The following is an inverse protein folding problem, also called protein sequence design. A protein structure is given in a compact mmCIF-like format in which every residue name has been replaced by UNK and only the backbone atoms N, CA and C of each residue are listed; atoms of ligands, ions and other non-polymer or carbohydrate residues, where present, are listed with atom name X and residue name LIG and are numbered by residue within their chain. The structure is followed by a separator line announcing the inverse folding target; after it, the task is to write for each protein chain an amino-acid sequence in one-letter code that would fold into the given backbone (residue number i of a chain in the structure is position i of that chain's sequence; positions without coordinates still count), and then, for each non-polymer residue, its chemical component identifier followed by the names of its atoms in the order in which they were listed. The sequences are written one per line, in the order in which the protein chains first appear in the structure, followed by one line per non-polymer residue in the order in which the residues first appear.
data_IF_650683202692
#
_entry.id   IF_650683202692
#
_cell.length_a   1.000
_cell.length_b   1.000
_cell.length_c   1.000
_cell.angle_alpha   90.00
_cell.angle_beta   90.00
_cell.angle_gamma   90.00
#
_symmetry.space_group_name_H-M   'P 1'
#
loop_
_entity.id
_entity.type
_entity.pdbx_description
1 polymer ?
#
# COMPACT_ATOMS: atom_id res chain seq x y z
N UNK A 1 -0.72 5.49 1.10
CA UNK A 1 0.42 4.58 2.24
C UNK A 1 1.54 5.23 2.29
N UNK A 2 2.48 5.31 2.58
CA UNK A 2 3.40 5.23 2.91
C UNK A 2 4.59 4.61 3.51
N UNK A 3 5.47 4.12 2.97
CA UNK A 3 6.57 2.62 3.31
C UNK A 3 7.82 3.15 3.71
N UNK A 4 8.32 2.95 4.67
CA UNK A 4 9.93 2.84 5.07
C UNK A 4 10.66 1.24 6.05
N UNK A 5 11.54 0.77 5.59
CA UNK A 5 11.93 -0.05 6.26
C UNK A 5 10.79 -1.36 6.48
N UNK A 6 10.30 -1.34 8.14
CA UNK A 6 9.22 -2.09 8.38
C UNK A 6 8.25 -0.94 8.78
N UNK A 7 8.12 -0.19 8.64
CA UNK A 7 6.97 0.79 8.98
C UNK A 7 6.17 1.35 7.58
N UNK A 8 5.22 1.22 7.98
CA UNK A 8 3.78 1.87 7.15
C UNK A 8 2.74 2.65 7.60
N UNK A 9 3.13 3.92 7.28
CA UNK A 9 1.86 5.09 7.22
C UNK A 9 1.14 5.38 6.45
N UNK A 10 -0.53 5.16 7.26
CA UNK A 10 -2.04 5.47 6.73
C UNK A 10 -2.29 7.16 6.62
N UNK A 11 -1.81 7.56 5.99
CA UNK A 11 -2.22 9.42 6.15
C UNK A 11 -3.73 9.43 5.08
N UNK A 12 -3.92 10.70 5.28
CA UNK A 12 -4.34 11.22 3.98
C UNK A 12 -4.56 12.57 3.68
N UNK A 13 -4.65 12.99 2.64
CA UNK A 13 -4.02 14.54 2.15
C UNK A 13 -5.28 14.68 0.98
N UNK A 14 -5.35 15.74 0.31
CA UNK A 14 -6.09 16.35 -0.83
C UNK A 14 -5.45 16.12 -1.70
N UNK A 15 -5.83 15.74 -2.76
CA UNK A 15 -5.26 15.56 -4.13
C UNK A 15 -4.51 16.75 -5.27
N UNK A 16 -4.90 18.00 -4.39
CA UNK A 16 -3.98 19.23 -5.12
C UNK A 16 -2.71 19.60 -3.58
N UNK A 17 -2.57 18.24 -2.72
CA UNK A 17 -1.27 18.85 -1.64
C UNK A 17 -0.13 18.87 -2.32
N UNK A 18 0.56 19.55 -2.07
CA UNK A 18 1.98 19.35 -3.21
C UNK A 18 2.59 18.33 -2.43
N UNK A 19 3.83 17.49 -2.92
CA UNK A 19 4.85 16.60 -2.19
C UNK A 19 5.18 17.22 -1.28
N UNK A 20 5.75 18.01 -1.64
CA UNK A 20 6.71 18.87 -0.06
C UNK A 20 5.79 18.95 1.29
N UNK A 21 4.70 19.34 0.78
CA UNK A 21 3.61 19.56 1.76
C UNK A 21 3.27 17.91 2.70
N UNK A 22 3.44 16.95 1.12
CA UNK A 22 3.08 15.81 2.08
C UNK A 22 4.56 15.41 2.95
N UNK A 23 5.67 16.07 2.61
CA UNK A 23 6.70 15.53 3.41
C UNK A 23 6.87 15.92 4.62
N UNK A 24 6.77 17.35 4.45
CA UNK A 24 6.04 18.03 5.78
C UNK A 24 5.20 17.14 6.94
N UNK A 25 3.84 16.22 6.86
CA UNK A 25 2.97 15.49 7.12
C UNK A 25 3.90 14.23 7.45
N UNK A 26 4.54 13.37 7.02
CA UNK A 26 5.57 12.37 6.77
C UNK A 26 6.71 12.67 8.20
N UNK A 27 6.92 13.52 7.74
CA UNK A 27 8.42 14.41 8.82
C UNK A 27 7.64 14.72 10.03
N UNK A 28 6.56 14.99 10.70
CA UNK A 28 6.39 15.28 11.45
C UNK A 28 6.11 14.27 12.43
N UNK A 29 5.89 12.71 11.71
CA UNK A 29 5.82 11.81 12.48
C UNK A 29 6.28 10.66 12.81
N UNK A 30 7.71 10.81 11.76
CA UNK A 30 9.31 10.34 11.48
C UNK A 30 10.26 11.39 12.23
N UNK A 31 10.30 12.51 12.49
CA UNK A 31 10.80 13.23 13.27
C UNK A 31 12.19 13.98 12.38
N UNK A 32 12.00 14.01 10.88
CA UNK A 32 12.95 14.28 9.90
C UNK A 32 12.41 15.33 9.26
N UNK A 33 13.17 16.16 8.49
CA UNK A 33 13.08 17.23 7.41
C UNK A 33 12.48 17.16 6.24
N UNK A 34 12.19 17.63 5.51
CA UNK A 34 11.54 17.52 4.49
C UNK A 34 12.82 17.46 3.26
N UNK A 35 13.82 18.12 3.16
CA UNK A 35 15.21 18.03 3.09
C UNK A 35 16.05 17.19 3.05
N UNK A 36 15.78 16.42 4.19
CA UNK A 36 16.23 14.85 4.25
C UNK A 36 15.27 13.76 3.55
N UNK A 37 14.15 14.15 3.32
CA UNK A 37 13.13 12.96 2.48
C UNK A 37 13.16 13.25 1.09
N UNK A 38 13.12 11.84 0.31
CA UNK A 38 12.85 11.54 -1.02
C UNK A 38 11.55 10.55 -1.23
N UNK A 39 10.43 10.80 -1.49
CA UNK A 39 9.24 10.23 -2.20
C UNK A 39 9.41 9.63 -3.35
N UNK A 40 9.18 8.26 -3.71
CA UNK A 40 9.10 7.37 -4.87
C UNK A 40 7.54 6.67 -4.75
N UNK A 41 7.41 7.12 -6.25
CA UNK A 41 5.87 5.62 -6.39
C UNK A 41 6.32 3.90 -6.46
N UNK A 42 5.81 3.43 -6.57
CA UNK A 42 6.19 1.56 -6.77
C UNK A 42 6.55 1.66 -7.57
N UNK A 43 6.81 1.94 -8.78
CA UNK A 43 8.02 2.13 -9.97
C UNK A 43 9.43 2.79 -9.87
N UNK A 44 9.58 3.26 -8.74
CA UNK A 44 10.56 4.11 -8.00
C UNK A 44 11.27 5.16 -8.55
N UNK A 45 9.92 5.62 -9.47
CA UNK A 45 9.96 7.09 -9.78
C UNK A 45 10.15 8.16 -9.16
N UNK A 46 11.05 8.77 -8.85
CA UNK A 46 10.83 10.36 -7.64
C UNK A 46 10.08 10.92 -7.93
N UNK A 47 9.22 12.02 -7.09
CA UNK A 47 7.89 12.73 -7.04
C UNK A 47 8.98 13.89 -6.64
N UNK A 48 8.86 15.02 -7.80
CA UNK A 48 9.26 16.78 -7.60
C UNK A 48 8.20 17.29 -6.26
N UNK A 49 8.68 17.76 -5.37
CA UNK A 49 8.03 18.69 -4.82
C UNK A 49 7.25 19.39 -5.21
N UNK A 50 7.55 20.37 -6.62
CA UNK A 50 6.54 21.23 -6.54
C UNK A 50 5.24 20.27 -7.26
N UNK A 51 5.56 19.46 -7.63
CA UNK A 51 4.57 18.66 -8.22
C UNK A 51 2.78 18.46 -7.13
N UNK A 52 1.67 18.36 -7.81
CA UNK A 52 0.39 18.25 -6.76
C UNK A 52 0.34 16.41 -6.72
N UNK A 53 -0.15 15.70 -5.76
CA UNK A 53 -0.55 14.61 -5.59
C UNK A 53 -1.44 14.74 -7.48
N UNK A 54 -2.29 14.72 -7.53
CA UNK A 54 -3.23 14.53 -8.28
C UNK A 54 -2.42 14.62 -9.76
N UNK A 55 -1.16 14.82 -10.15
CA UNK A 55 -0.58 15.17 -10.97
C UNK A 55 0.50 13.55 -11.48
N UNK A 56 0.48 12.65 -10.39
CA UNK A 56 0.81 11.48 -10.05
C UNK A 56 -0.37 10.53 -9.94
N UNK A 57 -1.50 10.85 -10.84
CA UNK A 57 -2.85 10.45 -11.11
C UNK A 57 -3.38 9.81 -9.17
N UNK A 58 -2.82 10.69 -8.58
CA UNK A 58 -3.31 10.19 -6.77
C UNK A 58 -4.74 11.30 -6.47
N UNK A 59 -5.73 10.40 -6.71
CA UNK A 59 -7.24 11.29 -7.13
C UNK A 59 -8.60 10.43 -5.79
N UNK A 60 -9.32 10.80 -5.17
CA UNK A 60 -9.96 10.22 -4.68
C UNK A 60 -10.65 9.06 -5.96
N UNK A 61 -10.11 9.07 -6.71
CA UNK A 61 -11.02 8.03 -7.54
C UNK A 61 -10.12 6.66 -7.11
N UNK A 62 -8.86 7.15 -7.40
CA UNK A 62 -7.51 5.89 -7.75
C UNK A 62 -7.32 5.22 -6.39
N UNK A 63 -7.13 6.78 -5.21
CA UNK A 63 -6.60 6.47 -4.10
C UNK A 63 -7.79 5.88 -3.25
N UNK A 64 -8.33 5.11 -3.26
CA UNK A 64 -9.49 4.66 -2.51
C UNK A 64 -8.98 4.19 -0.83
N UNK A 65 -10.21 4.25 0.06
CA UNK A 65 -9.50 4.06 1.52
C UNK A 65 -9.47 2.46 1.69
N UNK A 66 -9.75 1.39 0.62
CA UNK A 66 -9.85 0.08 0.64
C UNK A 66 -8.32 -0.47 -0.34
N UNK A 67 -7.67 0.37 -1.12
CA UNK A 67 -7.02 1.02 -1.88
C UNK A 67 -5.99 1.74 -1.82
N UNK A 68 -5.63 2.02 -0.97
CA UNK A 68 -4.54 3.45 -0.84
C UNK A 68 -3.41 3.70 -2.07
N UNK A 69 -3.14 4.88 -2.69
CA UNK A 69 -2.07 4.99 -3.13
C UNK A 69 -0.77 4.73 -1.89
N UNK A 70 0.07 4.36 -2.79
CA UNK A 70 1.36 3.95 -2.18
C UNK A 70 3.05 4.52 -2.62
N UNK A 71 3.54 5.02 -1.62
CA UNK A 71 5.11 5.66 -1.58
C UNK A 71 5.76 4.88 -0.87
N UNK A 72 7.51 5.39 -1.61
CA UNK A 72 8.80 5.04 -0.55
C UNK A 72 8.90 5.97 0.27
N UNK A 73 9.27 5.93 0.94
CA UNK A 73 10.01 7.31 1.79
C UNK A 73 11.46 6.90 1.91
N UNK A 74 12.27 7.91 1.47
CA UNK A 74 13.75 7.36 1.18
C UNK A 74 14.18 8.55 2.53
N UNK A 75 15.53 8.63 3.68
CA UNK A 75 15.67 9.43 4.73
C UNK A 75 16.98 9.35 4.70
N UNK A 76 17.48 10.49 4.30
CA UNK A 76 19.02 10.75 4.44
C UNK A 76 19.73 9.83 5.83
N UNK A 77 20.97 9.29 5.62
CA UNK A 77 21.86 8.79 6.31
C UNK A 77 22.78 9.69 7.31
N UNK A 78 23.18 9.51 8.30
CA UNK A 78 23.82 10.22 9.11
C UNK A 78 25.15 10.64 8.28
N UNK A 79 25.60 10.36 7.36
CA UNK A 79 26.60 11.12 6.11
C UNK A 79 25.52 11.72 5.21
N UNK A 80 24.37 11.52 5.53
CA UNK A 80 23.50 12.87 4.64
C UNK A 80 23.50 12.48 2.92
N UNK A 81 23.89 11.05 2.78
CA UNK A 81 23.25 10.36 1.50
C UNK A 81 22.00 9.96 1.73
N UNK A 82 21.23 9.41 0.60
CA UNK A 82 20.08 8.72 0.83
C UNK A 82 20.38 7.73 0.80
N UNK A 83 19.77 6.75 1.58
CA UNK A 83 19.82 5.07 0.94
C UNK A 83 18.77 4.52 0.16
N UNK A 84 19.29 2.85 0.16
CA UNK A 84 18.59 2.31 -0.87
C UNK A 84 16.92 2.23 -0.28
N UNK A 85 16.10 1.44 -1.32
CA UNK A 85 14.75 0.89 -1.14
C UNK A 85 14.71 -0.37 -0.37
N UNK A 86 15.09 -0.60 0.66
CA UNK A 86 15.02 -1.55 1.72
C UNK A 86 13.54 -1.47 2.63
N UNK A 87 12.85 -1.94 1.61
CA UNK A 87 11.05 -2.35 1.90
C UNK A 87 10.90 -3.39 2.46
N UNK A 88 10.74 -4.01 3.35
CA UNK A 88 10.18 -5.35 4.41
C UNK A 88 8.77 -5.40 3.79
N UNK A 89 8.70 -6.80 2.56
CA UNK A 89 7.68 -6.96 2.24
C UNK A 89 6.24 -7.70 3.61
N UNK A 90 5.20 -7.41 3.33
CA UNK A 90 4.29 -8.06 4.29
C UNK A 90 3.93 -9.60 4.04
N UNK A 91 4.08 -10.00 5.40
CA UNK A 91 3.68 -11.49 5.54
C UNK A 91 3.21 -11.55 4.37
N UNK A 92 2.89 -13.55 4.16
CA UNK A 92 2.50 -14.10 2.80
C UNK A 92 1.41 -14.57 4.04
N UNK A 93 -0.12 -15.01 3.56
CA UNK A 93 -1.12 -15.33 4.15
C UNK A 93 -1.11 -16.98 4.10
N UNK A 94 -1.51 -17.85 4.79
CA UNK A 94 -1.30 -19.05 5.26
C UNK A 94 -1.98 -19.59 4.36
N UNK A 95 -1.86 -20.67 3.68
CA UNK A 95 -2.80 -21.46 2.71
C UNK A 95 -4.50 -21.71 2.91
N UNK A 96 -4.78 -21.45 1.70
CA UNK A 96 -6.27 -21.76 2.54
C UNK A 96 -6.98 -23.16 2.81
N UNK A 97 -7.72 -23.48 3.54
CA UNK A 97 -7.88 -24.91 3.93
C UNK A 97 -8.49 -25.73 2.57
N UNK A 98 -8.87 -26.79 2.08
CA UNK A 98 -9.17 -27.35 1.50
C UNK A 98 -11.08 -27.08 1.17
N UNK A 99 -11.48 -26.52 0.47
CA UNK A 99 -13.19 -26.55 0.16
C UNK A 99 -13.34 -27.88 0.64
N UNK A 100 -14.49 -27.68 1.36
CA UNK A 100 -15.26 -28.84 1.52
C UNK A 100 -16.26 -29.34 0.64
N UNK A 101 -16.16 -30.73 0.19
CA UNK A 101 -16.57 -31.49 -0.66
C UNK A 101 -18.18 -31.15 -1.23
N UNK A 102 -18.20 -30.51 -2.09
CA UNK A 102 -19.25 -29.84 -2.42
C UNK A 102 -20.48 -30.87 -3.15
N UNK A 103 -19.71 -32.24 -2.97
CA UNK A 103 -20.83 -33.71 -3.09
C UNK A 103 -21.32 -33.98 -1.76
N UNK A 104 -22.93 -33.22 -1.89
CA UNK A 104 -23.93 -34.10 -1.30
C UNK A 104 -24.51 -34.98 -1.98
N UNK A 105 -23.51 -36.68 -1.20
CA UNK A 105 -25.04 -37.45 -1.65
C UNK A 105 -26.41 -37.05 -1.64
N UNK A 106 -27.42 -36.58 -2.39
CA UNK A 106 -28.24 -36.86 -2.36
C UNK A 106 -29.16 -38.21 -3.17
N UNK A 107 -28.28 -39.05 -3.17
CA UNK A 107 -28.69 -40.59 -3.68
C UNK A 107 -29.75 -40.80 -2.88
N UNK A 108 -31.01 -40.05 -3.14
CA UNK A 108 -32.37 -40.94 -2.84
C UNK A 108 -32.79 -42.36 -3.62
N UNK A 109 -33.07 -43.29 -2.65
CA UNK A 109 -32.91 -44.53 -3.05
C UNK A 109 -34.68 -44.55 -3.71
N UNK A 110 -34.09 -45.44 -4.60
CA UNK A 110 -35.35 -45.69 -5.47
C UNK A 110 -35.50 -46.89 -4.95
N UNK A 111 -37.27 -46.55 -4.04
CA UNK A 111 -38.21 -47.50 -4.03
C UNK A 111 -38.35 -47.46 -5.36
N UNK A 112 -38.09 -48.53 -6.17
CA UNK A 112 -38.83 -49.62 -7.17
C UNK A 112 -39.63 -50.18 -6.25
N UNK A 113 -41.26 -50.26 -6.68
CA UNK A 113 -41.80 -51.41 -6.91
C UNK A 113 -43.27 -51.47 -6.85
N UNK A 114 -43.98 -51.49 -7.57
CA UNK A 114 -45.57 -52.31 -8.12
C UNK A 114 -46.94 -52.24 -7.64
N UNK A 115 -47.39 -52.01 -8.35
CA UNK A 115 -49.10 -51.73 -8.98
C UNK A 115 -49.92 -50.23 -8.73
#
# INVERSE_FOLDING_TARGET
MVRKDKITLLLTAQEYTRILELKYMIGAILKELPSNMQLYNTERDLLEDANLLRDYDITSKTALPHNPAQFIVVVKNAEGFFGSFDIMPYSTPEPLPPEPDSSGDESLPNEMSLM
#
